data_IF_410406712531
#
_entry.id   IF_410406712531
#
_cell.length_a   1.000
_cell.length_b   1.000
_cell.length_c   1.000
_cell.angle_alpha   90.00
_cell.angle_beta   90.00
_cell.angle_gamma   90.00
#
_symmetry.space_group_name_H-M   'P 1'
#
loop_
_entity.id
_entity.type
_entity.pdbx_description
1 polymer ?
#
# COMPACT_ATOMS: atom_id res chain seq x y z
N UNK A 1 -30.88 -1.34 -2.02
CA UNK A 1 -30.21 -0.84 -2.98
C UNK A 1 -28.64 -1.29 -2.94
N UNK A 2 -28.42 -2.30 -3.26
CA UNK A 2 -26.97 -2.60 -3.58
C UNK A 2 -26.00 -2.27 -3.98
N UNK A 3 -25.21 -1.79 -2.99
CA UNK A 3 -23.83 -0.95 -3.41
C UNK A 3 -22.76 -1.96 -3.62
N UNK A 4 -23.04 -2.35 -4.94
CA UNK A 4 -21.53 -3.23 -5.65
C UNK A 4 -20.17 -2.35 -5.79
N UNK A 5 -19.07 -3.06 -4.44
CA UNK A 5 -18.21 -2.18 -4.65
C UNK A 5 -17.31 -2.60 -5.69
N UNK A 6 -16.40 -1.77 -6.04
CA UNK A 6 -15.45 -2.45 -6.89
C UNK A 6 -14.79 -3.27 -6.92
N UNK A 7 -13.91 -3.81 -7.66
CA UNK A 7 -13.14 -5.30 -7.75
C UNK A 7 -11.62 -5.00 -7.21
N UNK A 8 -12.29 -4.73 -5.88
CA UNK A 8 -10.70 -4.74 -5.10
C UNK A 8 -10.72 -6.21 -4.14
N UNK A 9 -9.85 -6.95 -4.19
CA UNK A 9 -9.59 -8.10 -3.02
C UNK A 9 -9.56 -7.65 -1.68
N UNK A 10 -10.71 -8.11 -1.39
CA UNK A 10 -10.37 -7.95 0.18
C UNK A 10 -8.89 -7.90 1.10
N UNK A 11 -8.57 -7.30 2.22
CA UNK A 11 -7.61 -7.23 2.95
C UNK A 11 -6.93 -8.87 3.33
N UNK A 12 -8.26 -9.89 3.57
CA UNK A 12 -8.36 -11.07 3.50
C UNK A 12 -7.77 -11.76 2.46
N UNK A 13 -8.20 -11.30 1.68
CA UNK A 13 -7.52 -12.11 -0.01
C UNK A 13 -6.61 -11.87 -0.51
N UNK A 14 -5.96 -10.61 -0.01
CA UNK A 14 -4.62 -9.98 -0.39
C UNK A 14 -3.82 -10.85 0.52
N UNK A 15 -3.81 -11.26 2.37
CA UNK A 15 -2.65 -11.61 2.85
C UNK A 15 -3.08 -13.39 2.60
N UNK A 16 -3.80 -13.51 2.05
CA UNK A 16 -4.01 -15.09 1.55
C UNK A 16 -3.58 -15.45 0.03
N UNK A 17 -3.37 -14.57 -0.73
CA UNK A 17 -2.95 -14.43 -1.79
C UNK A 17 -1.47 -14.26 -1.19
N UNK A 18 -0.99 -13.75 -0.72
CA UNK A 18 0.89 -13.54 -0.56
C UNK A 18 1.12 -14.67 0.08
N UNK A 19 0.18 -15.47 1.79
CA UNK A 19 0.64 -16.25 1.99
C UNK A 19 1.03 -17.75 1.14
N UNK A 20 0.19 -17.68 0.02
CA UNK A 20 -0.03 -18.99 -1.25
C UNK A 20 1.13 -18.48 -2.02
N UNK A 21 1.80 -17.79 -1.92
CA UNK A 21 2.92 -17.12 -2.93
C UNK A 21 4.35 -17.97 -2.40
N UNK A 22 5.28 -18.32 -3.40
CA UNK A 22 6.85 -17.84 -2.63
C UNK A 22 7.44 -16.83 -2.51
N UNK A 23 8.41 -16.36 -2.21
CA UNK A 23 8.60 -15.03 -2.23
C UNK A 23 8.91 -14.23 -2.99
N UNK A 24 9.17 -14.55 -4.30
CA UNK A 24 9.32 -13.82 -5.47
C UNK A 24 8.05 -13.69 -5.76
N UNK A 25 7.32 -14.58 -5.75
CA UNK A 25 5.41 -14.37 -6.43
C UNK A 25 4.54 -13.10 -5.19
N UNK A 26 4.95 -13.24 -3.66
CA UNK A 26 4.60 -12.35 -2.73
C UNK A 26 5.07 -11.08 -3.19
N UNK A 27 6.40 -10.80 -3.30
CA UNK A 27 7.38 -9.51 -3.42
C UNK A 27 5.81 -8.82 -4.52
N UNK A 28 6.20 -10.01 -5.88
CA UNK A 28 5.52 -9.01 -7.16
C UNK A 28 4.43 -8.53 -7.36
N UNK A 29 3.58 -9.71 -6.33
CA UNK A 29 1.64 -9.35 -6.35
C UNK A 29 1.87 -8.15 -5.61
N UNK A 30 2.37 -8.30 -4.26
CA UNK A 30 2.43 -7.02 -3.29
C UNK A 30 2.40 -5.57 -4.31
N UNK A 31 3.51 -5.78 -5.00
CA UNK A 31 4.18 -4.70 -5.56
C UNK A 31 2.60 -4.02 -6.40
N UNK A 32 2.24 -5.22 -7.53
CA UNK A 32 1.62 -4.87 -8.49
C UNK A 32 0.01 -4.19 -7.75
N UNK A 33 -0.31 -4.86 -6.51
CA UNK A 33 -1.40 -4.06 -5.49
C UNK A 33 -1.37 -2.72 -5.27
N UNK A 34 -0.30 -2.99 -4.76
CA UNK A 34 0.49 -0.93 -4.07
C UNK A 34 0.37 -0.14 -5.20
N UNK A 35 1.03 -0.64 -6.39
CA UNK A 35 1.52 0.35 -7.14
C UNK A 35 -0.03 0.81 -8.26
N UNK A 36 -0.98 -0.11 -8.28
CA UNK A 36 -2.34 0.21 -8.11
C UNK A 36 -3.06 0.97 -7.60
N UNK A 37 -3.01 0.86 -6.21
CA UNK A 37 -3.59 1.94 -5.86
C UNK A 37 -2.64 3.15 -5.51
N UNK A 38 -1.60 3.20 -5.82
CA UNK A 38 -0.88 4.66 -6.00
C UNK A 38 -1.40 5.12 -7.40
N UNK A 39 -1.27 4.42 -8.09
CA UNK A 39 -1.94 4.98 -9.81
C UNK A 39 -2.95 5.28 -9.49
N UNK A 40 -3.90 4.61 -8.92
CA UNK A 40 -5.24 5.48 -8.76
C UNK A 40 -5.39 6.51 -7.84
N UNK A 41 -4.80 6.61 -6.50
CA UNK A 41 -4.39 8.11 -5.99
C UNK A 41 -4.51 9.36 -6.82
N UNK A 42 -3.19 8.57 -7.30
CA UNK A 42 -2.41 10.12 -8.86
C UNK A 42 -3.77 10.47 -9.74
N UNK A 43 -4.63 9.29 -10.49
CA UNK A 43 -5.98 9.47 -10.90
C UNK A 43 -6.58 10.32 -10.64
N UNK A 44 -7.19 10.68 -9.05
CA UNK A 44 -8.15 11.39 -8.47
C UNK A 44 -7.66 12.81 -8.03
N UNK A 45 -5.89 12.75 -8.37
CA UNK A 45 -5.88 14.34 -7.70
C UNK A 45 -5.19 14.82 -8.73
N UNK A 46 -5.20 14.28 -10.27
CA UNK A 46 -5.04 14.84 -11.15
C UNK A 46 -5.91 15.34 -11.93
N UNK A 47 -5.92 16.49 -13.08
CA UNK A 47 -7.01 16.93 -13.85
C UNK A 47 -7.08 16.09 -15.18
N UNK A 48 -5.89 15.53 -15.78
CA UNK A 48 -5.83 14.86 -17.14
C UNK A 48 -5.04 13.79 -16.49
N UNK A 49 -5.75 12.44 -16.50
CA UNK A 49 -5.43 11.34 -16.83
C UNK A 49 -4.67 10.84 -18.20
N UNK A 50 -4.81 11.29 -19.22
CA UNK A 50 -4.36 11.21 -20.67
C UNK A 50 -2.75 11.71 -20.13
N UNK A 51 -3.04 13.18 -19.84
CA UNK A 51 -1.67 13.56 -19.21
C UNK A 51 -1.21 12.84 -18.79
N UNK A 52 -1.12 12.74 -17.21
CA UNK A 52 -0.72 11.65 -16.43
C UNK A 52 0.09 10.42 -16.76
N UNK A 53 -0.36 9.55 -17.81
CA UNK A 53 -0.28 8.47 -18.83
C UNK A 53 0.52 8.29 -19.77
N UNK A 54 1.34 9.42 -20.42
CA UNK A 54 1.98 9.88 -21.32
C UNK A 54 3.75 10.23 -20.40
N UNK A 55 3.40 10.40 -18.96
CA UNK A 55 4.69 11.04 -17.96
C UNK A 55 5.09 9.19 -18.17
N UNK A 56 4.76 8.08 -18.15
CA UNK A 56 5.43 7.30 -18.05
C UNK A 56 6.15 7.03 -16.97
N UNK A 57 5.47 7.08 -15.74
CA UNK A 57 6.45 7.43 -14.67
C UNK A 57 6.49 6.15 -13.44
N UNK A 58 8.05 5.95 -13.45
CA UNK A 58 8.29 4.84 -12.63
C UNK A 58 7.92 4.82 -11.13
N UNK A 59 7.67 3.64 -10.29
CA UNK A 59 6.86 3.71 -9.26
C UNK A 59 7.54 4.86 -7.95
N UNK A 60 8.82 5.47 -8.04
CA UNK A 60 9.59 5.66 -7.36
C UNK A 60 9.19 6.73 -7.85
N UNK A 61 8.63 7.50 -9.44
CA UNK A 61 8.68 9.15 -9.66
C UNK A 61 7.11 9.06 -9.40
N UNK A 62 6.33 7.59 -9.32
CA UNK A 62 5.05 7.94 -8.88
C UNK A 62 4.87 8.34 -7.32
N UNK A 63 5.43 8.07 -6.35
CA UNK A 63 5.47 7.91 -5.32
C UNK A 63 5.67 9.87 -4.97
N UNK A 64 6.81 10.01 -5.69
CA UNK A 64 7.42 11.83 -6.07
C UNK A 64 6.26 12.55 -6.09
N UNK A 65 5.21 12.36 -6.86
CA UNK A 65 4.47 13.29 -7.80
C UNK A 65 2.98 12.69 -6.78
N UNK A 66 2.93 11.71 -5.92
CA UNK A 66 1.88 11.43 -4.61
C UNK A 66 2.20 12.70 -4.07
N UNK A 67 3.34 12.58 -3.32
CA UNK A 67 3.87 13.53 -2.52
C UNK A 67 3.38 15.26 -2.91
N UNK A 68 3.64 14.99 -4.33
CA UNK A 68 4.17 16.53 -4.60
C UNK A 68 1.89 16.78 -4.32
N UNK A 69 1.68 15.76 -4.81
CA UNK A 69 0.07 16.09 -4.70
C UNK A 69 -0.68 16.22 -3.30
N UNK A 70 0.05 15.92 -2.31
CA UNK A 70 -0.45 16.06 -1.29
C UNK A 70 -0.39 14.57 -0.03
N UNK A 71 -0.12 13.71 -0.87
CA UNK A 71 0.08 12.99 0.05
C UNK A 71 1.29 12.82 1.55
N UNK A 72 1.02 12.88 2.42
CA UNK A 72 2.03 12.83 3.60
C UNK A 72 3.69 12.00 2.84
N UNK A 73 5.02 13.50 3.70
CA UNK A 73 6.15 13.28 2.74
C UNK A 73 6.97 12.00 3.34
N UNK A 74 6.44 11.16 5.12
CA UNK A 74 6.51 10.66 5.44
C UNK A 74 6.35 8.94 5.40
N UNK A 75 5.20 8.70 4.34
CA UNK A 75 5.65 7.81 3.65
C UNK A 75 6.13 7.18 2.71
N UNK A 76 7.35 8.41 2.10
CA UNK A 76 7.79 8.11 0.94
C UNK A 76 9.31 7.32 1.25
N UNK A 77 9.75 7.23 2.43
CA UNK A 77 10.80 6.64 2.57
C UNK A 77 10.50 4.88 2.43
N UNK A 78 9.08 4.62 3.11
CA UNK A 78 8.47 3.09 3.29
C UNK A 78 8.15 2.49 1.77
N UNK A 79 7.73 3.72 1.35
CA UNK A 79 7.09 3.30 -0.40
C UNK A 79 8.41 3.10 -1.19
N UNK A 80 9.46 3.83 -1.32
CA UNK A 80 10.17 3.59 -1.96
C UNK A 80 11.58 2.93 -1.41
N UNK A 81 11.53 2.28 -0.45
CA UNK A 81 12.30 1.06 -0.01
C UNK A 81 11.49 -0.28 -0.67
N UNK A 82 10.32 -0.34 -0.03
CA UNK A 82 9.18 -1.28 -1.01
C UNK A 82 9.64 -1.60 -2.42
N UNK A 83 9.31 -0.64 -2.90
CA UNK A 83 9.84 -0.61 -4.75
C UNK A 83 11.33 -0.35 -5.12
N UNK A 84 12.41 -0.44 -3.92
CA UNK A 84 13.68 -0.81 -4.06
C UNK A 84 13.75 -2.91 -4.06
N UNK A 85 12.77 -3.02 -3.10
CA UNK A 85 13.15 -4.45 -2.87
C UNK A 85 12.31 -5.04 -4.27
N UNK A 86 11.14 -5.09 -4.51
CA UNK A 86 11.03 -5.38 -5.69
C UNK A 86 11.96 -5.31 -6.73
N UNK A 87 12.64 -4.34 -6.88
CA UNK A 87 13.97 -4.04 -8.23
C UNK A 87 14.64 -5.33 -8.12
N UNK A 88 15.06 -5.72 -6.82
CA UNK A 88 16.44 -6.43 -6.55
C UNK A 88 15.53 -8.05 -7.15
N UNK A 89 14.59 -8.39 -6.47
CA UNK A 89 13.85 -9.70 -6.95
C UNK A 89 13.21 -9.69 -8.43
N UNK A 90 13.28 -8.65 -9.54
CA UNK A 90 13.68 -8.50 -10.79
C UNK A 90 14.87 -9.12 -11.29
N UNK A 91 15.71 -8.33 -10.53
CA UNK A 91 16.76 -8.52 -11.15
C UNK A 91 17.99 -10.08 -11.23
N UNK A 92 17.25 -10.74 -9.54
CA UNK A 92 17.89 -11.82 -9.54
C UNK A 92 16.91 -12.69 -8.78
N UNK A 93 16.37 -14.03 -9.77
CA UNK A 93 15.47 -15.11 -9.66
C UNK A 93 15.70 -15.73 -8.11
N UNK A 94 17.04 -15.41 -7.58
CA UNK A 94 17.49 -16.63 -6.76
C UNK A 94 17.17 -15.46 -5.38
N UNK A 95 16.69 -13.90 -5.39
CA UNK A 95 16.92 -13.13 -4.40
C UNK A 95 15.66 -13.82 -3.20
N UNK A 96 16.42 -13.36 -2.00
CA UNK A 96 15.68 -14.46 -0.48
C UNK A 96 14.97 -12.91 -0.19
N UNK A 97 14.20 -13.15 0.63
CA UNK A 97 13.92 -12.29 2.04
C UNK A 97 14.94 -12.37 2.95
N UNK A 98 15.81 -11.75 3.75
CA UNK A 98 16.28 -11.76 4.76
C UNK A 98 15.99 -11.02 5.74
N UNK A 99 16.16 -11.41 6.82
CA UNK A 99 15.55 -10.69 8.19
C UNK A 99 16.29 -9.42 8.11
N UNK A 100 17.76 -8.92 7.83
CA UNK A 100 18.37 -7.90 7.56
C UNK A 100 17.81 -6.77 6.46
N UNK A 101 16.95 -7.48 5.85
CA UNK A 101 16.37 -7.13 4.27
C UNK A 101 15.01 -6.27 4.67
N UNK A 102 14.25 -7.20 5.37
CA UNK A 102 12.71 -7.14 5.93
C UNK A 102 12.58 -5.99 7.46
N UNK A 103 13.95 -6.13 8.41
CA UNK A 103 13.81 -5.10 9.01
C UNK A 103 14.78 -3.33 8.44
N UNK A 104 15.23 -3.61 7.35
CA UNK A 104 15.77 -2.42 6.73
C UNK A 104 14.26 -1.68 6.46
N UNK A 105 13.20 -2.97 5.59
CA UNK A 105 12.13 -2.35 4.79
C UNK A 105 11.62 -1.94 6.46
N UNK A 106 11.37 -2.52 7.01
CA UNK A 106 10.53 -1.90 8.17
C UNK A 106 10.79 -0.74 8.54
N UNK A 107 12.20 -0.19 8.95
CA UNK A 107 13.06 0.83 10.01
C UNK A 107 12.57 2.00 8.41
N UNK A 108 12.49 1.88 7.58
CA UNK A 108 12.11 3.18 6.62
C UNK A 108 10.78 3.45 6.56
N UNK A 109 9.53 2.34 7.32
CA UNK A 109 8.30 3.46 8.00
C UNK A 109 8.62 3.95 8.39
N UNK A 110 7.31 4.73 8.19
CA UNK A 110 6.68 6.14 9.37
C UNK A 110 6.42 5.17 10.43
N UNK A 111 5.93 6.16 11.37
CA UNK A 111 5.75 6.05 12.90
C UNK A 111 4.45 5.23 12.83
N UNK A 112 3.56 6.11 11.99
CA UNK A 112 2.19 5.58 11.83
C UNK A 112 1.95 4.45 11.10
N UNK A 113 3.05 4.05 10.10
CA UNK A 113 2.87 2.60 9.14
C UNK A 113 3.36 1.59 10.09
N UNK A 114 4.38 1.27 11.36
CA UNK A 114 4.66 0.64 12.11
C UNK A 114 3.75 0.51 12.97
N UNK A 115 3.07 1.22 13.10
CA UNK A 115 1.68 1.47 14.05
C UNK A 115 0.76 0.10 13.48
N UNK A 116 0.51 0.68 12.14
CA UNK A 116 -0.38 -0.46 11.47
C UNK A 116 -0.10 -1.55 11.42
N UNK A 117 1.28 -2.05 10.91
CA UNK A 117 1.99 -3.33 10.97
C UNK A 117 1.59 -3.57 12.41
N UNK A 118 2.06 -3.12 13.58
CA UNK A 118 1.93 -3.60 14.60
C UNK A 118 0.26 -3.82 15.07
N UNK A 119 -0.71 -3.49 15.37
CA UNK A 119 -2.04 -3.64 14.90
C UNK A 119 -2.46 -4.05 14.30
N UNK A 120 -2.10 -4.54 13.10
CA UNK A 120 -2.64 -5.37 11.82
C UNK A 120 -2.65 -7.04 12.63
N UNK A 121 -1.16 -7.16 13.42
CA UNK A 121 -0.72 -7.97 14.04
C UNK A 121 -1.70 -8.54 14.85
N UNK A 122 -1.68 -7.47 16.32
CA UNK A 122 -2.43 -7.61 17.40
C UNK A 122 -3.61 -8.03 16.98
N UNK A 123 -4.58 -7.60 16.25
CA UNK A 123 -5.94 -7.91 15.82
C UNK A 123 -5.83 -9.59 15.54
N UNK A 124 -4.87 -9.43 14.39
CA UNK A 124 -5.43 -11.30 13.89
C UNK A 124 -4.88 -12.10 14.95
N UNK A 125 -4.39 -11.92 16.29
CA UNK A 125 -3.92 -12.63 17.46
C UNK A 125 -4.86 -13.40 18.46
N UNK A 126 -5.78 -11.75 18.83
CA UNK A 126 -6.89 -11.93 19.71
C UNK A 126 -7.45 -12.62 19.38
N UNK A 127 -8.23 -12.55 17.86
CA UNK A 127 -9.10 -13.65 17.92
C UNK A 127 -9.16 -14.93 17.71
N UNK A 128 -7.94 -15.72 17.78
CA UNK A 128 -7.52 -16.59 17.26
C UNK A 128 -7.44 -17.50 19.02
N UNK A 129 -7.26 -16.74 20.10
CA UNK A 129 -7.22 -17.22 21.60
C UNK A 129 -5.16 -17.93 21.64
N UNK A 130 -4.84 -17.43 21.20
CA UNK A 130 -3.44 -17.71 21.06
C UNK A 130 -2.28 -16.71 21.23
N UNK A 131 -1.55 -16.68 21.93
CA UNK A 131 0.02 -15.67 21.93
C UNK A 131 0.67 -15.90 21.02
N UNK A 132 0.77 -15.19 20.04
CA UNK A 132 1.31 -15.35 19.26
C UNK A 132 2.74 -14.61 19.21
N UNK A 133 4.16 -15.65 18.42
CA UNK A 133 5.17 -14.95 18.28
C UNK A 133 5.33 -13.57 18.06
N UNK A 134 6.19 -12.73 19.10
CA UNK A 134 6.33 -11.41 18.32
C UNK A 134 6.74 -10.97 17.19
N UNK A 135 6.39 -9.54 16.36
CA UNK A 135 6.93 -9.31 15.06
C UNK A 135 8.05 -9.98 14.88
N UNK A 136 8.86 -9.68 16.01
CA UNK A 136 10.52 -9.97 15.41
C UNK A 136 10.75 -11.07 15.30
N UNK A 137 9.90 -12.08 15.92
CA UNK A 137 10.02 -13.61 15.39
C UNK A 137 8.87 -14.52 14.73
N UNK A 138 8.35 -13.62 13.75
CA UNK A 138 7.89 -13.94 12.49
C UNK A 138 8.95 -14.49 11.32
N UNK A 139 8.57 -14.91 10.35
CA UNK A 139 9.91 -15.45 9.31
C UNK A 139 9.80 -14.19 8.67
N UNK A 140 10.86 -13.94 7.83
CA UNK A 140 11.21 -12.94 6.62
C UNK A 140 9.76 -12.35 5.83
N UNK A 141 9.49 -13.50 5.36
CA UNK A 141 8.03 -13.64 4.73
C UNK A 141 6.94 -13.40 5.68
N UNK A 142 6.58 -13.50 6.79
CA UNK A 142 5.78 -13.15 7.56
C UNK A 142 5.78 -11.81 7.71
N UNK A 143 7.13 -10.99 8.31
CA UNK A 143 6.85 -9.33 8.40
C UNK A 143 6.91 -9.05 7.35
N UNK A 144 7.05 -9.42 5.70
CA UNK A 144 6.92 -8.61 4.64
C UNK A 144 5.32 -8.92 4.28
N UNK A 145 4.77 -9.61 4.66
CA UNK A 145 3.09 -9.14 4.33
C UNK A 145 2.52 -8.57 5.48
N UNK A 146 3.48 -8.29 6.76
CA UNK A 146 2.18 -7.10 7.48
C UNK A 146 2.24 -5.99 7.13
N UNK A 147 3.81 -5.74 6.77
CA UNK A 147 4.33 -4.35 5.92
C UNK A 147 3.18 -4.25 4.84
N UNK A 148 3.71 -5.18 3.89
CA UNK A 148 2.53 -5.22 2.18
C UNK A 148 1.33 -4.28 2.91
N UNK A 149 0.66 -5.10 3.81
CA UNK A 149 -1.02 -5.10 4.53
C UNK A 149 -0.94 -3.50 4.90
N UNK A 150 0.19 -3.06 5.48
CA UNK A 150 0.30 -1.88 6.22
C UNK A 150 0.39 -0.60 5.17
N UNK A 151 1.39 -0.67 4.19
CA UNK A 151 1.12 0.35 2.66
C UNK A 151 -0.40 0.27 1.97
N UNK A 152 -0.23 -1.06 1.70
CA UNK A 152 -1.95 -0.62 1.10
C UNK A 152 -2.97 -0.05 1.70
N UNK A 153 -3.14 -0.45 3.36
CA UNK A 153 -3.68 0.36 4.03
C UNK A 153 -4.20 1.72 4.23
N UNK A 154 -2.56 2.27 4.23
CA UNK A 154 -1.96 3.52 4.52
C UNK A 154 -2.78 4.33 3.02
N UNK A 155 -2.65 3.32 1.63
CA UNK A 155 -3.22 4.06 0.36
C UNK A 155 -4.29 4.13 0.47
N UNK A 156 -5.05 3.15 0.64
CA UNK A 156 -6.75 2.88 0.85
C UNK A 156 -7.12 4.20 1.64
N UNK A 157 -6.64 4.40 2.73
CA UNK A 157 -7.00 5.52 3.56
C UNK A 157 -7.08 7.03 3.05
N UNK A 158 -5.81 7.27 2.16
CA UNK A 158 -5.53 8.21 1.32
C UNK A 158 -6.80 8.26 0.23
N UNK A 159 -6.74 7.05 -0.65
CA UNK A 159 -8.07 7.40 -1.47
C UNK A 159 -9.33 7.75 -0.63
N UNK A 160 -9.36 7.20 0.21
CA UNK A 160 -10.84 7.82 1.11
C UNK A 160 -10.88 8.67 1.23
N UNK A 161 -10.01 9.21 1.76
CA UNK A 161 -9.70 10.75 2.02
C UNK A 161 -9.95 11.53 0.71
N UNK A 162 -9.54 11.19 -0.31
CA UNK A 162 -9.42 12.24 -1.35
C UNK A 162 -11.01 11.83 -1.90
N UNK A 163 -11.39 10.86 -1.86
CA UNK A 163 -12.90 10.32 -2.59
C UNK A 163 -13.72 11.63 -1.76
N UNK A 164 -14.06 11.78 -0.55
CA UNK A 164 -14.59 12.45 0.38
C UNK A 164 -14.86 13.69 0.34
N UNK A 165 -13.12 14.57 0.14
CA UNK A 165 -12.78 15.34 0.06
C UNK A 165 -14.34 16.28 -1.97
N UNK A 166 -13.90 15.34 -3.07
CA UNK A 166 -14.43 15.29 -4.18
C UNK A 166 -15.95 15.19 -3.93
N UNK A 167 -16.39 14.26 -3.12
CA UNK A 167 -17.93 14.43 -3.03
C UNK A 167 -18.44 15.53 -2.32
N UNK A 168 -17.75 16.07 -1.05
CA UNK A 168 -17.85 17.61 -0.60
C UNK A 168 -17.91 18.80 -1.43
N UNK A 169 -17.20 18.75 -2.25
CA UNK A 169 -16.92 19.53 -3.61
C UNK A 169 -17.94 19.76 -4.56
N UNK A 170 -18.85 18.53 -4.36
CA UNK A 170 -20.04 18.64 -5.67
C UNK A 170 -21.59 18.88 -5.02
N UNK A 171 -21.76 18.49 -3.71
CA UNK A 171 -22.80 18.88 -2.76
C UNK A 171 -23.06 20.50 -2.68
N UNK A 172 -21.44 21.38 -2.90
CA UNK A 172 -21.57 22.61 -2.84
C UNK A 172 -22.15 22.82 -4.21
N UNK A 173 -22.64 22.75 -4.99
CA UNK A 173 -22.70 23.32 -6.94
C UNK A 173 -24.82 23.09 -7.13
N UNK A 174 -25.20 24.35 -6.07
CA UNK A 174 -26.17 24.86 -6.58
C UNK A 174 -27.86 24.55 -5.95
N UNK A 175 -28.23 25.45 -5.76
CA UNK A 175 -29.10 26.04 -6.72
C UNK A 175 -29.02 27.96 -6.62
N UNK A 176 -28.57 28.09 -7.87
CA UNK A 176 -27.77 29.96 -7.70
C UNK A 176 -27.49 30.09 -9.25
N UNK A 177 -28.24 29.67 -10.32
CA UNK A 177 -27.94 30.07 -11.65
C UNK A 177 -29.60 30.49 -12.17
N UNK A 178 -30.08 31.66 -12.20
CA UNK A 178 -31.13 32.45 -12.89
C UNK A 178 -31.39 31.44 -14.02
#
# INVERSE_FOLDING_TARGET
MSTSQPAGSTIEDFIKVLNGEDELGAVIRAHIHIEALLLELLRLLVKDEGALRKLNLEFSQSVDLAIALGLGPEHAKGLRAFGKLRNKFAHDLNSKLSDSRINNLYESLSTTDKEVVQFAYARTNSQLGVSPPSFKDLTPKGKFVLIAVALRGMLEVALLEVRKAGDSMQDNKLPGAI
#
